data_IF_816802103278
#
_entry.id   IF_816802103278
#
_cell.length_a   1.000
_cell.length_b   1.000
_cell.length_c   1.000
_cell.angle_alpha   90.00
_cell.angle_beta   90.00
_cell.angle_gamma   90.00
#
_symmetry.space_group_name_H-M   'P 1'
#
loop_
_entity.id
_entity.type
_entity.pdbx_description
1 polymer ?
#
# COMPACT_ATOMS: atom_id res chain seq x y z
N UNK A 1 -5.66 13.35 -14.48
CA UNK A 1 -5.32 14.10 -13.85
C UNK A 1 -6.65 13.84 -12.51
N UNK A 2 -5.94 13.60 -11.32
CA UNK A 2 -7.29 13.32 -9.86
C UNK A 2 -7.28 14.48 -9.34
N UNK A 3 -8.82 14.20 -8.65
CA UNK A 3 -9.20 16.13 -8.68
C UNK A 3 -8.42 16.07 -6.88
N UNK A 4 -8.31 17.26 -6.35
CA UNK A 4 -7.69 17.42 -4.95
C UNK A 4 -8.11 17.02 -3.97
N UNK A 5 -9.72 16.09 -3.98
CA UNK A 5 -10.10 15.12 -3.25
C UNK A 5 -9.82 14.05 -3.25
N UNK A 6 -9.60 12.97 -4.34
CA UNK A 6 -9.53 11.92 -4.59
C UNK A 6 -7.52 11.45 -4.36
N UNK A 7 -7.06 12.56 -4.72
CA UNK A 7 -5.10 12.67 -4.60
C UNK A 7 -4.48 12.13 -3.64
N UNK A 8 -5.66 12.62 -2.91
CA UNK A 8 -5.13 12.54 -1.42
C UNK A 8 -5.33 10.52 -0.96
N UNK A 9 -5.94 10.08 -1.40
CA UNK A 9 -6.72 8.58 -1.71
C UNK A 9 -5.83 7.45 -2.27
N UNK A 10 -4.78 8.41 -3.28
CA UNK A 10 -3.94 7.28 -3.68
C UNK A 10 -2.85 7.17 -2.84
N UNK A 11 -1.56 6.47 -3.12
CA UNK A 11 -0.16 5.93 -2.48
C UNK A 11 0.39 7.53 -2.52
N UNK A 12 1.45 7.77 -1.85
CA UNK A 12 2.36 9.13 -1.87
C UNK A 12 2.97 9.16 -2.89
N UNK A 13 3.68 7.99 -3.76
CA UNK A 13 4.24 8.17 -5.19
C UNK A 13 3.78 8.41 -6.17
N UNK A 14 2.07 8.27 -6.35
CA UNK A 14 1.03 8.40 -7.10
C UNK A 14 0.79 10.37 -7.00
N UNK A 15 0.53 10.48 -5.44
CA UNK A 15 0.70 11.70 -5.39
C UNK A 15 1.08 12.85 -6.21
N UNK A 16 2.65 12.53 -5.67
CA UNK A 16 3.73 13.25 -6.27
C UNK A 16 4.24 13.76 -7.48
N UNK A 17 3.20 12.78 -8.16
CA UNK A 17 3.39 12.76 -9.64
C UNK A 17 1.89 12.78 -10.16
N UNK A 18 0.90 13.09 -9.50
CA UNK A 18 -0.35 13.47 -10.25
C UNK A 18 -0.94 14.84 -9.47
N UNK A 19 -0.85 14.71 -7.86
CA UNK A 19 -1.54 15.78 -7.27
C UNK A 19 -1.49 17.23 -7.44
N UNK A 20 -2.81 17.91 -8.08
CA UNK A 20 -2.60 19.20 -8.25
C UNK A 20 -1.88 19.78 -7.71
N UNK A 21 -0.91 19.90 -6.06
CA UNK A 21 -0.66 20.92 -5.45
C UNK A 21 0.85 20.60 -6.15
N UNK A 22 1.38 19.48 -6.55
CA UNK A 22 3.01 19.11 -7.50
C UNK A 22 2.77 19.57 -8.78
N UNK A 23 1.60 19.64 -9.55
CA UNK A 23 1.66 20.00 -11.25
C UNK A 23 1.95 21.64 -11.15
N UNK A 24 2.88 22.07 -11.79
CA UNK A 24 3.03 23.50 -11.96
C UNK A 24 1.94 23.65 -12.94
N UNK A 25 1.19 25.07 -12.63
CA UNK A 25 -0.04 25.72 -13.65
C UNK A 25 -1.32 25.53 -13.26
N UNK A 26 -1.66 24.51 -12.60
CA UNK A 26 -2.77 23.96 -12.18
C UNK A 26 -3.57 25.25 -11.02
N UNK A 27 -2.82 26.26 -10.63
CA UNK A 27 -3.37 27.00 -9.38
C UNK A 27 -4.05 26.74 -8.36
N UNK A 28 -4.76 27.29 -7.68
CA UNK A 28 -5.92 26.85 -6.87
C UNK A 28 -6.78 26.03 -7.47
N UNK A 29 -6.63 25.42 -8.55
CA UNK A 29 -7.97 25.00 -8.94
C UNK A 29 -8.02 23.25 -8.15
N UNK A 30 -9.67 22.87 -8.07
CA UNK A 30 -9.68 21.74 -7.52
C UNK A 30 -9.95 20.18 -8.26
N UNK A 31 -9.92 20.79 -9.44
CA UNK A 31 -9.32 19.91 -10.68
C UNK A 31 -11.29 18.72 -10.84
N UNK A 32 -11.94 19.09 -10.14
CA UNK A 32 -13.21 18.50 -10.70
C UNK A 32 -14.31 18.99 -11.35
N UNK A 33 -13.78 19.47 -12.34
CA UNK A 33 -14.99 20.10 -13.32
C UNK A 33 -15.44 18.89 -14.04
N UNK A 34 -14.96 18.03 -14.61
CA UNK A 34 -15.79 16.40 -14.93
C UNK A 34 -16.61 16.16 -13.95
N UNK A 35 -16.24 16.26 -12.43
CA UNK A 35 -17.65 15.71 -11.52
C UNK A 35 -18.78 16.34 -11.51
N UNK A 36 -18.65 17.48 -11.85
CA UNK A 36 -19.60 18.71 -11.72
C UNK A 36 -20.64 18.76 -13.06
N UNK A 37 -19.90 18.19 -14.42
CA UNK A 37 -20.30 18.13 -15.88
C UNK A 37 -20.98 16.93 -15.63
N UNK A 38 -20.76 15.67 -15.08
CA UNK A 38 -21.41 14.61 -14.80
C UNK A 38 -22.35 14.62 -13.63
N UNK A 39 -22.45 15.39 -12.71
CA UNK A 39 -23.11 15.48 -12.08
C UNK A 39 -24.73 16.51 -12.78
N UNK A 40 -24.35 17.00 -13.31
CA UNK A 40 -25.29 18.33 -14.17
C UNK A 40 -25.85 17.38 -14.89
N UNK A 41 -25.26 16.46 -15.90
CA UNK A 41 -25.64 15.87 -16.70
C UNK A 41 -26.72 14.41 -16.14
N UNK A 42 -26.57 14.21 -14.75
CA UNK A 42 -27.81 13.66 -14.80
C UNK A 42 -29.50 14.22 -14.50
N UNK A 43 -29.35 15.25 -14.69
CA UNK A 43 -31.04 16.19 -14.85
C UNK A 43 -31.27 15.74 -16.35
N UNK A 44 -30.61 15.32 -17.36
CA UNK A 44 -31.10 14.46 -18.83
C UNK A 44 -31.66 13.63 -18.12
N UNK A 45 -31.20 12.48 -17.30
CA UNK A 45 -31.68 11.28 -17.29
C UNK A 45 -32.96 10.41 -17.42
N UNK A 46 -34.21 11.91 -16.95
CA UNK A 46 -35.63 11.88 -16.84
C UNK A 46 -35.88 12.08 -17.91
N UNK A 47 -35.46 13.09 -18.61
CA UNK A 47 -35.76 13.34 -20.00
C UNK A 47 -36.03 12.39 -21.51
N UNK A 48 -34.54 11.96 -20.80
CA UNK A 48 -33.99 10.71 -22.26
C UNK A 48 -34.53 9.44 -22.04
N UNK A 49 -35.10 9.05 -20.88
CA UNK A 49 -34.93 7.78 -20.62
C UNK A 49 -36.28 7.05 -21.71
N UNK A 50 -37.24 7.76 -22.08
CA UNK A 50 -38.38 7.45 -23.01
C UNK A 50 -37.71 7.90 -24.16
N UNK A 51 -36.78 8.81 -24.24
CA UNK A 51 -36.65 9.10 -25.70
C UNK A 51 -35.64 8.34 -27.09
N UNK A 52 -36.53 8.75 -28.11
CA UNK A 52 -35.82 8.12 -29.55
C UNK A 52 -34.34 8.50 -29.53
N UNK A 53 -33.48 7.70 -29.85
CA UNK A 53 -32.07 8.03 -30.07
C UNK A 53 -31.81 9.15 -30.92
N UNK A 54 -32.93 9.65 -31.64
CA UNK A 54 -32.66 11.07 -32.09
C UNK A 54 -32.80 12.20 -31.12
N UNK A 55 -33.90 11.92 -30.89
CA UNK A 55 -34.17 12.98 -29.60
C UNK A 55 -33.11 12.81 -27.87
N UNK A 56 -32.62 11.59 -27.80
CA UNK A 56 -31.42 11.47 -26.75
C UNK A 56 -30.32 12.39 -27.44
N UNK A 57 -29.52 12.13 -28.37
CA UNK A 57 -28.22 12.89 -28.89
C UNK A 57 -28.86 14.56 -28.96
N UNK A 58 -30.28 14.81 -29.27
CA UNK A 58 -30.61 16.40 -29.23
C UNK A 58 -30.37 17.15 -27.93
N UNK A 59 -31.45 16.22 -27.02
CA UNK A 59 -30.80 16.66 -25.63
C UNK A 59 -29.62 16.85 -24.89
N UNK A 60 -28.87 15.85 -24.92
CA UNK A 60 -27.22 15.89 -25.01
C UNK A 60 -26.84 17.23 -25.63
N UNK A 61 -26.56 17.39 -27.00
CA UNK A 61 -25.86 18.69 -27.35
C UNK A 61 -26.32 20.27 -26.97
N UNK A 62 -28.22 20.03 -26.67
CA UNK A 62 -28.90 21.18 -26.22
C UNK A 62 -28.09 21.35 -25.05
N UNK A 63 -27.74 20.42 -24.13
CA UNK A 63 -27.52 20.85 -22.79
C UNK A 63 -25.97 21.21 -22.61
N UNK A 64 -25.19 20.48 -23.67
CA UNK A 64 -23.75 20.99 -23.68
C UNK A 64 -23.37 22.79 -24.30
N UNK A 65 -24.46 22.42 -25.10
CA UNK A 65 -24.19 24.44 -25.74
C UNK A 65 -24.87 25.12 -24.61
N UNK A 66 -25.83 24.78 -23.73
CA UNK A 66 -26.08 26.07 -22.58
C UNK A 66 -25.19 26.18 -21.64
N UNK A 67 -25.05 25.00 -21.11
CA UNK A 67 -23.80 24.38 -20.20
C UNK A 67 -22.46 25.34 -20.24
N UNK A 68 -22.00 25.00 -21.51
CA UNK A 68 -20.97 26.02 -22.27
C UNK A 68 -20.58 27.25 -22.28
N UNK A 69 -22.34 28.11 -22.60
CA UNK A 69 -22.92 29.78 -22.50
C UNK A 69 -22.60 30.02 -20.91
N UNK A 70 -23.29 29.07 -20.12
CA UNK A 70 -23.22 29.75 -18.88
C UNK A 70 -21.68 29.53 -18.18
N UNK A 71 -20.89 28.42 -18.17
CA UNK A 71 -19.47 28.86 -18.21
C UNK A 71 -18.50 29.60 -18.39
N UNK A 72 -19.13 29.93 -20.20
CA UNK A 72 -18.47 31.00 -20.45
C UNK A 72 -18.73 32.48 -20.06
N UNK A 73 -19.90 33.03 -19.61
CA UNK A 73 -20.56 34.06 -19.19
C UNK A 73 -19.38 33.67 -17.18
N UNK A 74 -19.70 32.52 -16.77
CA UNK A 74 -19.02 32.49 -15.68
C UNK A 74 -17.72 32.69 -15.25
N UNK A 75 -17.10 32.66 -16.65
CA UNK A 75 -15.31 32.20 -16.67
C UNK A 75 -14.79 33.75 -16.02
N UNK A 76 -15.18 34.66 -16.68
CA UNK A 76 -14.08 36.01 -15.93
C UNK A 76 -14.82 36.37 -14.28
N UNK A 77 -15.76 35.88 -13.65
CA UNK A 77 -15.81 35.52 -12.08
C UNK A 77 -15.20 35.10 -11.84
N UNK A 78 -15.22 33.50 -12.52
CA UNK A 78 -14.04 32.60 -11.83
C UNK A 78 -12.97 32.87 -11.26
N UNK A 79 -12.22 33.09 -12.84
CA UNK A 79 -10.94 33.30 -12.83
C UNK A 79 -10.45 34.78 -11.83
N UNK A 80 -11.32 36.07 -11.66
CA UNK A 80 -10.62 36.95 -11.13
C UNK A 80 -10.97 36.31 -9.24
N UNK A 81 -12.16 35.64 -9.21
CA UNK A 81 -12.22 35.30 -7.93
C UNK A 81 -10.77 34.66 -7.50
N UNK A 82 -10.41 33.39 -8.34
CA UNK A 82 -9.15 32.52 -7.90
C UNK A 82 -8.07 33.07 -7.46
N UNK A 83 -7.71 34.45 -8.85
CA UNK A 83 -6.93 35.47 -8.54
C UNK A 83 -6.63 36.16 -6.88
N UNK A 84 -7.81 36.73 -6.90
CA UNK A 84 -7.78 37.20 -5.74
C UNK A 84 -7.44 36.29 -4.13
N UNK A 85 -8.59 35.33 -4.55
CA UNK A 85 -7.68 34.48 -3.41
C UNK A 85 -6.34 33.69 -3.36
N UNK A 86 -5.85 33.12 -4.38
CA UNK A 86 -4.55 33.46 -4.52
C UNK A 86 -3.37 34.12 -3.84
N UNK A 87 -3.79 35.20 -4.49
CA UNK A 87 -2.81 36.88 -3.88
C UNK A 87 -2.81 36.79 -2.70
N UNK A 88 -4.52 36.84 -1.90
CA UNK A 88 -4.64 36.80 -0.22
C UNK A 88 -3.71 35.80 0.00
N UNK A 89 -3.49 34.32 -0.34
CA UNK A 89 -3.01 32.91 0.52
C UNK A 89 -1.88 33.08 0.40
N UNK A 90 -1.05 34.01 -0.76
CA UNK A 90 0.49 34.09 -0.51
C UNK A 90 0.92 35.38 0.08
N UNK A 91 -0.12 36.19 0.23
CA UNK A 91 0.44 37.42 1.13
C UNK A 91 0.33 37.17 2.72
N UNK A 92 -0.81 36.36 2.88
CA UNK A 92 -0.99 35.30 4.61
C UNK A 92 0.10 34.48 4.92
N UNK A 93 0.31 33.90 4.01
CA UNK A 93 1.30 32.33 4.41
C UNK A 93 2.55 32.81 3.80
N UNK A 94 3.35 34.05 3.01
CA UNK A 94 4.37 34.20 3.03
C UNK A 94 5.49 34.66 3.95
N UNK A 95 4.81 35.44 4.71
CA UNK A 95 5.24 35.84 6.29
C UNK A 95 5.81 34.22 7.15
N UNK A 96 4.56 33.67 7.09
CA UNK A 96 4.91 32.60 7.95
C UNK A 96 5.91 31.54 7.36
N UNK A 97 6.09 31.11 5.55
CA UNK A 97 6.66 30.42 5.41
C UNK A 97 8.47 30.83 5.43
N UNK A 98 8.33 32.56 5.52
CA UNK A 98 9.93 33.42 5.38
C UNK A 98 10.40 32.70 7.28
N UNK A 99 9.47 32.63 7.98
CA UNK A 99 9.68 32.29 9.59
C UNK A 99 10.12 30.96 9.33
N UNK A 100 9.25 30.06 8.78
CA UNK A 100 9.50 28.74 8.89
C UNK A 100 10.90 28.23 7.96
N UNK A 101 11.15 28.98 6.84
CA UNK A 101 12.35 28.81 6.81
C UNK A 101 13.71 29.17 7.09
N UNK A 102 13.51 30.01 8.14
CA UNK A 102 15.12 30.96 8.65
C UNK A 102 14.77 29.72 10.06
N UNK A 103 13.90 29.38 10.37
CA UNK A 103 14.04 28.47 11.20
C UNK A 103 14.66 27.35 11.20
N UNK A 104 14.15 26.73 10.50
CA UNK A 104 14.76 25.35 9.58
C UNK A 104 16.14 25.30 8.96
N UNK A 105 16.55 26.26 8.52
CA UNK A 105 17.46 26.72 7.63
C UNK A 105 17.47 26.29 6.35
N UNK A 106 16.08 26.73 5.91
CA UNK A 106 15.58 26.05 4.33
C UNK A 106 15.72 27.23 2.97
N UNK A 107 16.47 27.29 2.15
CA UNK A 107 16.03 27.82 0.63
C UNK A 107 14.73 27.25 0.01
N UNK A 108 14.81 28.07 -0.94
CA UNK A 108 13.70 27.98 -1.87
C UNK A 108 13.86 25.90 -2.77
N UNK A 109 15.05 26.50 -3.04
CA UNK A 109 15.55 25.07 -3.67
C UNK A 109 15.26 23.64 -2.96
N UNK A 110 14.94 23.94 -1.53
CA UNK A 110 15.06 22.63 -0.73
C UNK A 110 13.47 21.93 -0.88
N UNK A 111 13.06 22.36 -1.80
CA UNK A 111 11.08 22.31 -1.45
C UNK A 111 11.57 20.98 -3.04
N UNK A 112 12.08 21.79 -4.61
CA UNK A 112 11.96 20.70 -4.90
C UNK A 112 12.93 19.63 -4.78
N UNK A 113 14.03 19.60 -4.45
CA UNK A 113 14.86 18.84 -4.01
C UNK A 113 14.22 17.99 -2.79
N UNK A 114 13.35 18.01 -1.86
CA UNK A 114 12.53 17.31 -0.74
C UNK A 114 12.28 16.24 -1.77
N UNK A 115 11.35 17.04 -3.03
CA UNK A 115 10.04 15.87 -3.74
C UNK A 115 10.92 15.03 -4.46
N UNK A 116 11.69 15.25 -5.03
CA UNK A 116 12.58 14.37 -5.72
C UNK A 116 13.41 13.38 -4.88
N UNK A 117 13.86 13.64 -3.38
CA UNK A 117 14.58 12.30 -2.65
C UNK A 117 12.98 12.13 -2.47
N UNK A 118 12.53 12.29 -2.01
CA UNK A 118 11.13 11.46 -1.65
C UNK A 118 10.92 10.59 -2.74
N UNK A 119 10.29 11.09 -4.05
CA UNK A 119 10.52 10.16 -5.04
C UNK A 119 11.54 9.08 -5.09
N UNK A 120 12.80 9.35 -5.02
CA UNK A 120 13.64 8.50 -5.28
C UNK A 120 13.66 7.28 -4.19
N UNK A 121 13.76 7.74 -2.70
CA UNK A 121 13.17 7.09 -1.54
C UNK A 121 12.17 6.21 -1.62
N UNK A 122 10.91 6.61 -2.47
CA UNK A 122 9.80 5.62 -2.48
C UNK A 122 10.03 4.73 -3.66
N UNK A 123 10.67 4.81 -4.92
CA UNK A 123 11.05 4.26 -5.58
C UNK A 123 12.22 3.00 -5.39
N UNK A 124 12.75 3.14 -4.40
CA UNK A 124 13.97 2.13 -3.92
C UNK A 124 13.52 1.15 -3.28
N UNK A 125 12.10 1.71 -2.55
CA UNK A 125 11.58 0.90 -1.34
C UNK A 125 10.57 -0.58 -2.05
N UNK A 126 10.90 0.07 -3.13
CA UNK A 126 9.79 -1.37 -4.18
C UNK A 126 10.81 -2.47 -4.48
N UNK A 127 12.13 -2.22 -4.03
CA UNK A 127 13.02 -3.29 -4.59
C UNK A 127 13.78 -4.13 -3.30
N UNK A 128 13.46 -5.35 -3.20
CA UNK A 128 13.69 -6.39 -2.87
C UNK A 128 14.39 -7.32 -3.95
N UNK A 129 15.42 -7.63 -4.30
CA UNK A 129 16.24 -7.89 -5.50
C UNK A 129 15.39 -10.12 -5.47
N UNK A 130 14.77 -9.88 -6.54
CA UNK A 130 13.96 -11.51 -7.00
C UNK A 130 14.69 -12.31 -6.75
N UNK A 131 15.89 -12.71 -6.65
CA UNK A 131 16.68 -13.86 -6.15
C UNK A 131 16.79 -13.86 -4.68
N UNK A 132 16.75 -13.17 -3.92
CA UNK A 132 17.01 -13.23 -2.80
C UNK A 132 16.01 -13.74 -2.10
N UNK A 133 14.70 -12.77 -2.70
CA UNK A 133 13.50 -13.78 -1.94
C UNK A 133 13.29 -15.22 -2.05
N UNK A 134 13.87 -15.91 -3.52
CA UNK A 134 13.52 -17.49 -3.40
C UNK A 134 14.66 -18.08 -2.53
N UNK A 135 15.82 -17.14 -2.59
CA UNK A 135 16.78 -18.20 -1.20
C UNK A 135 16.09 -17.95 0.37
N UNK A 136 16.01 -16.40 0.31
CA UNK A 136 15.27 -16.58 2.10
C UNK A 136 14.17 -17.49 2.00
N UNK A 137 13.24 -17.43 1.12
CA UNK A 137 11.97 -18.41 1.14
C UNK A 137 12.26 -19.90 0.94
N UNK A 138 13.39 -20.54 0.43
CA UNK A 138 14.13 -21.63 0.75
C UNK A 138 14.78 -21.87 2.19
N UNK A 139 15.25 -20.95 3.04
CA UNK A 139 16.00 -20.98 4.25
C UNK A 139 14.72 -21.20 5.13
N UNK A 140 14.08 -20.39 4.73
CA UNK A 140 11.93 -20.84 5.67
C UNK A 140 11.87 -22.20 5.82
N UNK A 141 11.72 -22.73 4.24
CA UNK A 141 11.33 -23.74 4.12
C UNK A 141 12.07 -25.11 4.64
N UNK A 142 13.75 -25.08 5.06
CA UNK A 142 14.67 -25.80 5.40
C UNK A 142 14.05 -25.30 6.96
N UNK A 143 13.82 -24.39 7.57
CA UNK A 143 13.76 -24.01 9.12
C UNK A 143 12.28 -25.25 9.48
N UNK A 144 11.27 -25.09 8.46
CA UNK A 144 9.98 -25.65 8.66
C UNK A 144 10.17 -26.93 8.65
N UNK A 145 11.24 -27.63 7.65
CA UNK A 145 10.85 -28.74 7.36
C UNK A 145 11.52 -29.25 8.78
N UNK A 146 12.63 -28.79 9.47
CA UNK A 146 13.22 -29.35 10.49
C UNK A 146 12.43 -29.25 11.81
N UNK A 147 11.13 -27.87 11.84
CA UNK A 147 10.42 -28.15 12.78
C UNK A 147 9.40 -29.18 12.59
N UNK A 148 8.74 -29.33 11.20
CA UNK A 148 8.08 -30.60 11.28
C UNK A 148 8.15 -31.97 11.20
N UNK A 149 9.39 -32.20 11.41
CA UNK A 149 10.52 -33.36 11.51
C UNK A 149 10.76 -33.37 12.91
N UNK A 150 11.01 -32.89 13.90
CA UNK A 150 10.92 -32.84 15.10
C UNK A 150 8.78 -32.85 15.73
N UNK A 151 8.38 -32.19 15.02
CA UNK A 151 6.90 -32.17 15.31
C UNK A 151 6.72 -33.71 14.90
N UNK A 152 7.22 -34.31 14.73
CA UNK A 152 6.72 -35.61 13.86
C UNK A 152 6.87 -37.13 14.30
N UNK A 153 8.53 -36.95 14.78
CA UNK A 153 9.10 -37.29 16.12
C UNK A 153 8.72 -37.42 17.35
N UNK A 154 8.02 -36.28 17.79
CA UNK A 154 7.35 -36.04 19.04
C UNK A 154 5.93 -36.63 19.40
N UNK A 155 5.45 -36.68 18.08
CA UNK A 155 4.14 -37.46 17.94
C UNK A 155 3.96 -38.80 17.73
N UNK A 156 4.90 -39.18 17.32
CA UNK A 156 5.18 -40.66 17.53
C UNK A 156 5.69 -41.00 19.06
N UNK A 157 6.68 -40.16 19.62
CA UNK A 157 7.21 -40.86 20.71
C UNK A 157 6.05 -40.62 21.88
N UNK A 158 5.11 -40.11 21.65
CA UNK A 158 3.76 -39.58 22.70
C UNK A 158 2.80 -40.88 22.24
N UNK A 159 2.76 -42.08 20.96
CA UNK A 159 2.26 -43.10 21.37
C UNK A 159 3.09 -44.12 22.12
N UNK A 160 4.29 -43.64 22.17
CA UNK A 160 5.02 -44.87 22.90
C UNK A 160 4.68 -44.65 24.38
N UNK A 161 4.17 -43.92 24.79
CA UNK A 161 4.34 -43.88 26.05
C UNK A 161 3.43 -44.59 26.51
N UNK A 162 3.42 -44.59 28.30
CA UNK A 162 2.26 -45.40 29.01
C UNK A 162 0.92 -44.80 28.96
N UNK A 163 -0.27 -45.33 28.27
CA UNK A 163 -1.52 -44.45 28.74
C UNK A 163 -2.15 -45.64 30.06
N UNK A 164 -2.23 -44.65 31.07
CA UNK A 164 -3.12 -45.18 32.11
C UNK A 164 -4.50 -44.66 32.15
N UNK A 165 -5.99 -45.37 32.16
CA UNK A 165 -6.86 -44.83 32.30
C UNK A 165 -8.36 -45.56 31.47
N UNK A 166 -9.17 -45.64 31.59
CA UNK A 166 -10.15 -46.18 31.55
C UNK A 166 -10.58 -46.46 29.87
N UNK A 167 -11.05 -47.61 29.49
CA UNK A 167 -10.80 -47.63 27.78
C UNK A 167 -11.55 -47.02 27.29
N UNK A 168 -12.34 -45.90 27.18
CA UNK A 168 -12.92 -44.77 26.62
C UNK A 168 -12.18 -43.88 26.46
N UNK A 169 -11.02 -43.70 27.55
CA UNK A 169 -10.04 -42.09 27.57
C UNK A 169 -8.66 -42.86 27.15
N UNK A 170 -8.50 -44.08 26.88
CA UNK A 170 -7.56 -45.20 26.12
C UNK A 170 -7.75 -44.43 24.76
N UNK A 171 -8.99 -45.28 24.28
CA UNK A 171 -9.54 -44.56 23.26
C UNK A 171 -9.57 -43.35 22.61
N UNK A 172 -9.84 -42.30 23.19
CA UNK A 172 -10.06 -41.18 22.93
C UNK A 172 -8.46 -40.48 22.79
N UNK A 173 -7.21 -40.63 23.51
CA UNK A 173 -6.24 -40.63 23.43
C UNK A 173 -5.37 -40.71 22.01
N UNK A 174 -5.70 -42.55 22.11
CA UNK A 174 -4.86 -42.87 20.69
C UNK A 174 -6.01 -42.17 19.37
N UNK A 175 -6.82 -41.71 19.22
CA UNK A 175 -7.24 -41.83 18.00
C UNK A 175 -7.34 -39.82 18.07
N UNK A 176 -6.98 -38.89 19.20
CA UNK A 176 -6.04 -37.98 19.05
C UNK A 176 -4.80 -37.99 18.34
N UNK A 177 -3.81 -38.80 19.17
CA UNK A 177 -2.76 -39.35 18.47
C UNK A 177 -2.48 -39.77 17.40
N UNK A 178 -3.40 -40.48 16.76
CA UNK A 178 -3.08 -40.86 15.25
C UNK A 178 -3.73 -39.53 14.22
N UNK A 179 -4.82 -38.42 14.75
CA UNK A 179 -4.75 -37.31 13.60
C UNK A 179 -3.54 -36.44 14.26
N UNK A 180 -2.77 -36.17 15.37
CA UNK A 180 -2.03 -35.40 15.04
C UNK A 180 -0.58 -35.83 14.58
N UNK A 181 -0.40 -37.56 14.60
CA UNK A 181 0.55 -37.78 13.73
C UNK A 181 0.32 -37.55 11.95
N UNK A 182 -0.89 -37.67 11.79
CA UNK A 182 -1.07 -38.17 10.12
C UNK A 182 -1.53 -36.33 9.98
N UNK A 183 -1.46 -35.33 10.86
CA UNK A 183 -1.43 -33.75 10.33
C UNK A 183 -0.29 -33.49 10.61
N UNK A 184 1.50 -34.12 11.01
CA UNK A 184 2.34 -33.44 11.07
C UNK A 184 3.24 -34.63 9.83
N UNK A 185 3.03 -35.41 10.09
CA UNK A 185 3.13 -36.27 8.87
C UNK A 185 2.97 -35.37 7.40
N UNK A 186 1.78 -35.27 7.10
CA UNK A 186 1.10 -34.49 6.22
C UNK A 186 1.96 -33.22 6.12
N UNK A 187 2.05 -32.52 6.69
CA UNK A 187 2.98 -31.20 7.22
C UNK A 187 4.22 -30.92 6.74
N UNK A 188 4.94 -32.41 7.10
CA UNK A 188 6.30 -32.74 6.88
C UNK A 188 6.65 -32.70 4.92
N UNK A 189 5.70 -33.55 4.51
CA UNK A 189 5.33 -34.12 3.57
C UNK A 189 5.08 -33.00 2.55
N UNK A 190 4.49 -32.25 2.14
CA UNK A 190 4.06 -30.89 2.10
C UNK A 190 5.29 -30.05 1.78
N UNK A 191 6.06 -29.26 3.06
CA UNK A 191 7.33 -28.98 3.39
C UNK A 191 8.54 -29.92 2.74
N UNK A 192 9.02 -31.10 2.47
CA UNK A 192 9.61 -31.49 1.86
C UNK A 192 9.46 -31.35 0.26
N UNK A 193 8.12 -31.18 -0.23
CA UNK A 193 7.85 -31.00 -1.78
C UNK A 193 7.98 -29.57 -2.15
N UNK A 194 8.20 -28.52 -0.94
CA UNK A 194 8.29 -27.50 -1.07
C UNK A 194 9.78 -26.93 -1.15
N UNK A 195 10.64 -27.66 -0.07
CA UNK A 195 12.47 -27.87 -0.53
C UNK A 195 12.46 -28.00 -1.94
N UNK A 196 12.22 -29.51 -2.39
CA UNK A 196 12.64 -29.79 -3.52
C UNK A 196 12.15 -29.36 -4.29
N UNK A 197 11.41 -28.37 -4.73
CA UNK A 197 10.86 -27.14 -5.45
C UNK A 197 11.78 -25.79 -5.32
N UNK A 198 12.27 -25.63 -4.44
CA UNK A 198 13.42 -24.60 -3.99
C UNK A 198 14.39 -24.65 -4.82
N UNK A 199 15.42 -26.47 -4.48
CA UNK A 199 15.97 -26.59 -4.82
C UNK A 199 16.47 -26.45 -6.26
N UNK A 200 14.76 -26.57 -7.38
CA UNK A 200 15.14 -27.06 -8.33
C UNK A 200 15.15 -25.88 -9.08
N UNK A 201 14.40 -24.86 -8.56
CA UNK A 201 14.61 -23.27 -9.08
C UNK A 201 15.96 -22.74 -8.75
N UNK A 202 16.48 -22.88 -7.74
CA UNK A 202 17.85 -22.34 -7.86
C UNK A 202 19.13 -23.33 -8.39
N UNK A 203 18.63 -24.43 -8.93
CA UNK A 203 20.13 -25.24 -9.55
C UNK A 203 20.92 -25.91 -8.76
N UNK A 204 19.93 -26.25 -7.25
CA UNK A 204 21.38 -27.04 -6.21
C UNK A 204 21.33 -28.65 -6.41
N UNK A 205 22.60 -29.42 -6.54
CA UNK A 205 22.61 -30.13 -6.50
C UNK A 205 22.25 -31.22 -5.20
N UNK A 206 22.44 -30.38 -3.64
CA UNK A 206 22.34 -30.94 -2.18
C UNK A 206 21.15 -29.93 -1.64
N UNK A 207 20.84 -30.13 -0.76
CA UNK A 207 20.46 -29.65 0.32
C UNK A 207 21.24 -28.51 1.33
N UNK A 208 21.03 -27.11 1.21
CA UNK A 208 22.10 -26.81 2.15
C UNK A 208 21.80 -27.12 3.26
N UNK A 209 22.88 -27.35 4.06
CA UNK A 209 22.73 -27.68 5.47
C UNK A 209 22.64 -26.63 6.35
N UNK A 210 21.96 -27.17 7.61
CA UNK A 210 21.24 -25.76 8.91
C UNK A 210 22.58 -25.46 9.28
N UNK A 211 22.64 -24.46 9.36
CA UNK A 211 23.87 -23.62 9.79
C UNK A 211 25.16 -23.77 9.24
N UNK A 212 25.28 -24.31 8.14
CA UNK A 212 25.83 -23.92 6.61
C UNK A 212 25.75 -22.33 6.66
N UNK A 213 26.93 -21.75 5.85
CA UNK A 213 27.63 -20.48 5.58
C UNK A 213 26.33 -19.58 4.73
N UNK A 214 25.70 -20.39 3.63
CA UNK A 214 24.86 -19.67 2.28
C UNK A 214 23.48 -19.59 3.32
N UNK A 215 22.92 -20.37 4.39
CA UNK A 215 21.67 -20.89 4.99
C UNK A 215 21.78 -19.82 5.93
N UNK A 216 22.83 -19.37 6.66
CA UNK A 216 22.90 -18.67 7.66
C UNK A 216 23.17 -16.85 7.23
N UNK A 217 23.53 -16.74 6.02
CA UNK A 217 23.23 -15.58 5.46
C UNK A 217 22.01 -15.32 5.05
N UNK A 218 21.19 -16.23 4.31
CA UNK A 218 19.91 -15.70 3.87
C UNK A 218 18.84 -15.98 5.15
N UNK A 219 19.20 -16.63 6.17
CA UNK A 219 18.54 -16.59 7.04
C UNK A 219 18.18 -15.52 8.30
N UNK A 220 19.83 -14.64 8.31
CA UNK A 220 19.64 -13.45 8.42
C UNK A 220 19.33 -12.47 8.01
N UNK A 221 19.08 -12.08 6.78
CA UNK A 221 18.41 -11.95 5.45
C UNK A 221 17.06 -11.58 5.85
N UNK A 222 16.50 -13.30 6.13
CA UNK A 222 14.58 -13.46 6.25
C UNK A 222 14.89 -12.29 7.69
N UNK A 223 15.37 -12.88 8.48
CA UNK A 223 15.39 -12.22 9.94
C UNK A 223 15.28 -10.37 9.86
N UNK A 224 16.30 -10.23 9.32
CA UNK A 224 16.34 -8.85 8.63
C UNK A 224 15.03 -8.33 7.91
N UNK A 225 14.58 -8.69 7.24
CA UNK A 225 13.74 -8.84 6.17
C UNK A 225 11.94 -8.35 6.61
N UNK A 226 12.17 -9.17 7.71
CA UNK A 226 10.58 -9.20 8.89
C UNK A 226 10.85 -7.82 9.68
N UNK A 227 11.89 -7.56 10.20
CA UNK A 227 12.50 -6.16 10.48
C UNK A 227 12.22 -5.15 9.62
N UNK A 228 12.97 -4.75 8.66
CA UNK A 228 12.33 -4.10 7.62
C UNK A 228 11.06 -3.78 7.02
N UNK A 229 10.31 -4.93 7.31
CA UNK A 229 8.50 -4.78 7.17
C UNK A 229 8.41 -4.39 7.82
N UNK A 230 8.08 -4.65 9.09
CA UNK A 230 7.73 -3.98 10.25
C UNK A 230 8.35 -2.40 10.34
N UNK A 231 9.77 -2.46 10.08
CA UNK A 231 10.21 -0.84 10.36
C UNK A 231 8.92 -0.12 8.80
N UNK A 232 9.17 -0.68 8.21
CA UNK A 232 8.58 0.15 6.73
C UNK A 232 7.02 0.27 7.13
N UNK A 233 5.96 -0.65 7.44
CA UNK A 233 4.83 -0.20 8.20
C UNK A 233 4.85 0.12 9.39
N UNK A 234 5.57 0.60 10.34
CA UNK A 234 5.83 1.53 11.29
C UNK A 234 6.04 3.12 10.03
N UNK A 235 6.57 3.67 9.58
CA UNK A 235 6.90 4.12 8.57
C UNK A 235 5.15 4.56 8.17
N UNK A 236 4.82 4.35 7.47
CA UNK A 236 3.49 4.05 6.88
C UNK A 236 2.55 4.80 7.32
N UNK A 237 2.53 4.05 8.30
CA UNK A 237 1.68 4.47 9.84
C UNK A 237 2.07 5.60 10.39
N UNK A 238 3.05 6.38 10.41
CA UNK A 238 3.49 7.14 10.72
C UNK A 238 3.15 8.57 10.01
N UNK A 239 3.68 8.22 8.47
CA UNK A 239 3.17 9.03 7.75
C UNK A 239 1.76 9.53 7.12
N UNK A 240 1.08 8.32 7.11
CA UNK A 240 -0.30 8.17 7.46
C UNK A 240 -0.97 9.24 8.30
N UNK A 241 -0.43 9.02 9.40
CA UNK A 241 -1.04 9.51 10.88
C UNK A 241 -0.43 10.86 10.60
N UNK A 242 0.72 11.56 10.45
CA UNK A 242 1.46 12.61 9.93
C UNK A 242 -0.15 13.27 8.77
N UNK A 243 -0.48 12.81 7.96
CA UNK A 243 -1.22 13.25 6.94
C UNK A 243 -2.45 13.53 7.53
N UNK A 244 -3.10 12.52 8.33
CA UNK A 244 -4.50 12.45 9.01
C UNK A 244 -4.26 14.19 9.79
N UNK A 245 -3.14 14.32 10.77
CA UNK A 245 -3.17 15.56 10.91
C UNK A 245 -3.33 16.81 10.46
N UNK A 246 -2.62 16.40 9.38
CA UNK A 246 -2.30 18.08 8.65
C UNK A 246 -4.13 18.02 7.86
N UNK A 247 -4.61 16.50 7.63
CA UNK A 247 -6.00 17.24 7.13
C UNK A 247 -6.90 17.92 8.23
N UNK A 248 -7.05 17.81 9.10
CA UNK A 248 -7.66 17.81 10.61
C UNK A 248 -7.30 19.67 11.15
N UNK A 249 -6.16 20.00 10.99
CA UNK A 249 -5.50 21.65 11.07
C UNK A 249 -5.10 21.27 12.33
N UNK A 250 -4.88 20.17 12.72
CA UNK A 250 -3.99 19.57 13.87
C UNK A 250 -2.12 19.33 14.22
N UNK A 251 -1.69 19.77 13.01
CA UNK A 251 -0.34 19.78 12.77
C UNK A 251 0.45 21.03 14.05
N UNK A 252 1.01 20.24 15.26
CA UNK A 252 1.64 20.78 16.55
C UNK A 252 0.68 20.58 17.64
N UNK A 253 -0.17 20.11 17.71
CA UNK A 253 -1.16 19.52 19.14
C UNK A 253 -0.72 18.60 19.81
N UNK A 254 0.26 17.81 19.17
CA UNK A 254 0.96 16.34 19.88
C UNK A 254 1.75 17.06 21.22
N UNK A 255 1.23 17.50 22.08
CA UNK A 255 1.75 17.23 23.86
C UNK A 255 0.86 16.75 24.75
#
# INVERSE_FOLDING_TARGET
>A
MVGTFHSHTHNCLCQLDWHPMYITGVGHMEDEGCKHLFSALNELARSTRHATRFHHHQAIKEFFSFWNEDKYEALTHFICNHFRQAMALVHKLMAKLTLLKDRLHLSDDDFPRFLAEERSYLLSVKRVPPQDGVKIRYVQSLDELAEWNAAHEVAIGALNSFIQGDQNTIASVLNAAHIHIDLAYTRLQNTEALVAHFQQLLDLESAWEVGGDEYNQYKKEATLGKYHEALGELEQLVIMRLFELVKLSLSGTGQ
#
